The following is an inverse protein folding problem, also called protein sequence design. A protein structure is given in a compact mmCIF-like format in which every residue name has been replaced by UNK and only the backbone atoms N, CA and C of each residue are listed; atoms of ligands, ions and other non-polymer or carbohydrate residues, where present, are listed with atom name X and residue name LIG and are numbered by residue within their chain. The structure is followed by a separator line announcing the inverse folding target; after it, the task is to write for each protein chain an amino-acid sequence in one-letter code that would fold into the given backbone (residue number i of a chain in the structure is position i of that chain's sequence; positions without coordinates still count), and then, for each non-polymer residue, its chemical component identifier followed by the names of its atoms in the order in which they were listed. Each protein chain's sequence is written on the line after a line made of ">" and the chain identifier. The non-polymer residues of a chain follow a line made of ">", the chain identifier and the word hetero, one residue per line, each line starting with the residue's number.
data_IF_216200853404
#
_entry.id   IF_216200853404
#
_cell.length_a   1.000
_cell.length_b   1.000
_cell.length_c   1.000
_cell.angle_alpha   90.00
_cell.angle_beta   90.00
_cell.angle_gamma   90.00
#
_symmetry.space_group_name_H-M   'P 1'
#
loop_
_entity.id
_entity.type
_entity.pdbx_description
1 polymer ?
#
# COMPACT_ATOMS: atom_id res chain seq x y z
N UNK A 1 39.04 -50.60 40.15
CA UNK A 1 38.81 -50.47 39.25
C UNK A 1 37.02 -50.50 39.21
N UNK A 2 36.45 -49.92 39.39
CA UNK A 2 34.62 -49.48 39.51
C UNK A 2 35.07 -49.53 37.99
N UNK A 3 34.14 -50.68 37.19
CA UNK A 3 33.50 -50.11 35.92
C UNK A 3 31.91 -49.54 36.18
N UNK A 4 32.04 -48.60 35.40
CA UNK A 4 30.74 -47.87 35.40
C UNK A 4 29.80 -48.34 34.38
N UNK A 5 28.45 -48.98 34.93
CA UNK A 5 27.20 -49.18 33.96
C UNK A 5 26.98 -48.59 32.91
N UNK A 6 27.57 -48.51 32.05
CA UNK A 6 27.06 -47.88 30.66
C UNK A 6 25.64 -48.51 29.78
N UNK A 7 24.27 -48.43 30.76
CA UNK A 7 23.32 -48.36 30.27
C UNK A 7 23.16 -47.82 28.92
N UNK A 8 22.82 -48.61 27.40
CA UNK A 8 22.60 -47.69 26.43
C UNK A 8 21.54 -48.07 26.63
N UNK A 9 20.61 -46.56 25.09
CA UNK A 9 19.28 -46.61 25.34
C UNK A 9 18.35 -47.66 25.15
N UNK A 10 17.34 -47.68 25.65
CA UNK A 10 16.55 -48.86 25.11
C UNK A 10 15.53 -48.54 23.58
N UNK A 11 15.30 -49.41 22.47
CA UNK A 11 14.42 -49.34 21.31
C UNK A 11 13.43 -48.08 21.33
N UNK A 12 12.72 -48.20 22.66
CA UNK A 12 11.12 -47.56 22.90
C UNK A 12 11.84 -45.54 23.37
N UNK A 13 12.98 -45.88 24.13
CA UNK A 13 13.41 -44.55 24.47
C UNK A 13 13.75 -43.92 23.39
N UNK A 14 14.37 -44.45 22.24
CA UNK A 14 14.96 -44.00 20.76
C UNK A 14 13.30 -43.76 19.75
N UNK A 15 12.65 -44.63 19.95
CA UNK A 15 11.74 -44.10 19.21
C UNK A 15 10.71 -42.85 19.65
N UNK A 16 10.58 -43.14 21.01
CA UNK A 16 9.90 -41.36 21.56
C UNK A 16 10.78 -40.37 21.03
N UNK A 17 11.99 -40.26 21.57
CA UNK A 17 12.83 -39.01 20.94
C UNK A 17 12.99 -38.91 19.65
N UNK A 18 12.93 -39.75 18.60
CA UNK A 18 12.38 -39.66 17.07
C UNK A 18 11.28 -39.15 16.80
N UNK A 19 10.30 -39.58 17.94
CA UNK A 19 8.80 -39.18 17.24
C UNK A 19 8.27 -37.86 17.87
N UNK A 20 9.08 -37.62 19.19
CA UNK A 20 8.73 -35.88 19.55
C UNK A 20 9.54 -35.12 18.96
N UNK A 21 10.60 -35.66 18.22
CA UNK A 21 11.59 -34.46 17.19
C UNK A 21 10.73 -34.79 15.97
N UNK A 22 10.15 -35.59 15.30
CA UNK A 22 9.73 -35.47 14.54
C UNK A 22 8.32 -34.38 14.18
N UNK A 23 7.65 -34.78 15.67
CA UNK A 23 6.58 -33.28 15.73
C UNK A 23 6.84 -32.19 15.88
N UNK A 24 8.07 -31.58 16.64
CA UNK A 24 8.53 -30.42 16.95
C UNK A 24 8.96 -30.05 15.37
N UNK A 25 9.82 -30.62 14.70
CA UNK A 25 9.97 -30.48 13.34
C UNK A 25 9.71 -30.32 12.46
N UNK A 26 8.07 -30.74 12.08
CA UNK A 26 6.77 -30.61 11.21
C UNK A 26 6.40 -28.95 12.09
N UNK A 27 6.41 -28.58 12.85
CA UNK A 27 5.46 -28.13 13.81
C UNK A 27 6.29 -26.27 13.23
N UNK A 28 7.69 -26.39 13.33
CA UNK A 28 8.50 -25.20 12.47
C UNK A 28 8.47 -24.99 11.26
N UNK A 29 8.28 -26.48 10.29
CA UNK A 29 8.54 -26.16 9.15
C UNK A 29 7.40 -25.79 8.45
N UNK A 30 5.83 -25.63 9.26
CA UNK A 30 4.55 -25.06 8.67
C UNK A 30 4.96 -23.07 8.52
N UNK A 31 5.97 -22.77 9.27
CA UNK A 31 6.63 -21.21 10.17
C UNK A 31 7.32 -20.58 8.43
N UNK A 32 8.30 -21.66 7.94
CA UNK A 32 8.68 -20.60 6.95
C UNK A 32 8.01 -20.04 5.74
N UNK A 33 7.13 -21.15 5.35
CA UNK A 33 6.69 -20.52 4.23
C UNK A 33 6.28 -19.05 4.07
N UNK A 34 5.06 -19.26 5.32
CA UNK A 34 4.57 -17.85 6.25
C UNK A 34 5.40 -16.76 5.81
N UNK A 35 6.45 -17.00 6.59
CA UNK A 35 7.47 -15.75 6.87
C UNK A 35 7.86 -15.02 5.52
N UNK A 36 8.33 -16.02 4.39
CA UNK A 36 8.70 -15.55 2.96
C UNK A 36 7.16 -15.04 2.51
N UNK A 37 6.14 -15.21 2.37
CA UNK A 37 4.70 -14.23 2.04
C UNK A 37 4.79 -13.34 2.54
N UNK A 38 4.77 -12.97 3.78
CA UNK A 38 4.87 -11.54 4.66
C UNK A 38 5.74 -10.59 4.42
N UNK A 39 6.95 -11.39 3.71
CA UNK A 39 8.12 -10.58 3.57
C UNK A 39 7.57 -9.93 2.69
N UNK A 40 7.39 -10.93 1.20
CA UNK A 40 7.12 -10.23 -0.04
C UNK A 40 5.97 -9.23 -0.30
N UNK A 41 4.75 -9.73 0.60
CA UNK A 41 3.65 -8.40 0.78
C UNK A 41 4.19 -7.35 1.60
N UNK A 42 4.85 -7.68 2.23
CA UNK A 42 5.61 -6.24 3.28
C UNK A 42 6.35 -5.48 2.09
N UNK A 43 7.32 -5.86 1.76
CA UNK A 43 7.87 -5.15 0.43
C UNK A 43 7.48 -4.06 -0.67
N UNK A 44 6.39 -5.25 -0.93
CA UNK A 44 5.81 -4.34 -2.26
C UNK A 44 4.49 -3.48 -1.55
N UNK A 45 3.98 -3.82 -0.27
CA UNK A 45 3.24 -2.26 0.37
C UNK A 45 4.49 -1.18 0.70
N UNK A 46 5.64 -1.44 0.65
CA UNK A 46 6.61 -0.27 1.17
C UNK A 46 6.70 0.53 -0.16
N UNK A 47 7.38 -0.45 -0.75
CA UNK A 47 7.37 0.48 -2.28
C UNK A 47 6.37 1.10 -3.06
N UNK A 48 4.79 0.58 -2.70
CA UNK A 48 4.08 0.71 -3.49
C UNK A 48 3.38 2.11 -2.69
N UNK A 49 3.71 1.99 -1.19
CA UNK A 49 3.48 3.21 -0.45
C UNK A 49 4.55 4.25 -1.19
N UNK A 50 5.40 4.28 -0.80
CA UNK A 50 6.89 5.10 -1.34
C UNK A 50 6.67 5.84 -2.63
N UNK A 51 5.83 4.80 -3.80
CA UNK A 51 5.55 5.63 -5.16
C UNK A 51 4.72 6.80 -4.63
N UNK A 52 3.50 6.61 -3.92
CA UNK A 52 2.27 6.99 -4.08
C UNK A 52 2.56 8.52 -3.31
N UNK A 53 3.80 7.98 -1.80
CA UNK A 53 4.26 9.74 -1.36
C UNK A 53 5.25 10.48 -2.25
N UNK A 54 5.84 9.86 -3.56
CA UNK A 54 6.50 10.18 -4.48
C UNK A 54 6.01 11.02 -5.23
N UNK A 55 4.15 10.49 -5.66
CA UNK A 55 3.22 11.58 -6.71
C UNK A 55 2.81 12.26 -5.78
N UNK A 56 2.54 12.19 -4.47
CA UNK A 56 2.07 13.14 -3.77
C UNK A 56 2.85 14.90 -3.63
N UNK A 57 4.31 14.57 -3.34
CA UNK A 57 5.50 15.39 -3.40
C UNK A 57 5.34 16.02 -5.17
N UNK A 58 5.15 15.27 -5.90
CA UNK A 58 5.24 15.73 -7.57
C UNK A 58 4.64 16.71 -7.53
N UNK A 59 2.92 16.34 -6.86
CA UNK A 59 1.94 16.92 -7.56
C UNK A 59 1.65 18.53 -6.59
N UNK A 60 2.35 18.56 -5.28
CA UNK A 60 3.00 19.34 -4.53
C UNK A 60 3.51 20.09 -5.19
N UNK A 61 4.65 19.93 -5.99
CA UNK A 61 5.90 20.49 -6.55
C UNK A 61 5.00 21.49 -8.15
N UNK A 62 4.24 20.18 -8.77
CA UNK A 62 3.71 20.49 -9.96
C UNK A 62 2.27 20.59 -10.11
N UNK A 63 1.39 21.24 -9.50
CA UNK A 63 0.05 20.96 -9.57
C UNK A 63 -0.58 21.26 -10.55
N UNK A 64 -0.43 21.99 -11.65
CA UNK A 64 -0.86 21.53 -13.16
C UNK A 64 -0.54 19.75 -13.68
N UNK A 65 -0.19 19.06 -13.19
CA UNK A 65 -0.71 17.85 -13.48
C UNK A 65 -1.79 17.45 -13.30
N UNK A 66 -2.62 18.11 -12.45
CA UNK A 66 -3.95 17.59 -12.88
C UNK A 66 -5.02 18.31 -12.79
N UNK A 67 -4.19 19.51 -14.28
CA UNK A 67 -4.91 19.84 -15.56
C UNK A 67 -4.58 18.90 -17.02
N UNK A 68 -3.95 18.26 -17.07
CA UNK A 68 -3.21 17.66 -18.25
C UNK A 68 -3.77 16.42 -18.73
N UNK A 69 -4.29 15.14 -17.69
CA UNK A 69 -4.49 13.82 -18.25
C UNK A 69 -5.68 13.32 -17.81
N UNK A 70 -6.33 12.89 -18.77
CA UNK A 70 -7.72 12.07 -18.95
C UNK A 70 -8.45 11.79 -17.55
N UNK A 71 -9.67 13.03 -17.26
CA UNK A 71 -10.81 12.69 -16.42
C UNK A 71 -11.64 11.59 -16.69
N UNK A 72 -11.91 10.81 -15.78
CA UNK A 72 -12.85 10.06 -15.42
C UNK A 72 -13.16 10.31 -14.05
N UNK A 73 -14.58 10.72 -14.52
CA UNK A 73 -15.79 10.97 -13.73
C UNK A 73 -15.71 12.20 -13.06
N UNK A 74 -16.79 13.01 -13.48
CA UNK A 74 -17.50 14.13 -12.25
C UNK A 74 -18.29 13.60 -10.83
N UNK A 75 -17.94 13.46 -10.04
CA UNK A 75 -19.13 12.81 -8.87
C UNK A 75 -20.03 14.45 -8.45
N UNK A 76 -21.46 14.10 -9.57
CA UNK A 76 -22.65 15.19 -9.24
C UNK A 76 -23.01 15.04 -7.81
N UNK A 77 -22.40 15.37 -6.51
CA UNK A 77 -23.18 15.91 -5.54
C UNK A 77 -22.13 15.95 -4.00
N UNK A 78 -22.75 17.19 -3.52
CA UNK A 78 -22.48 18.07 -1.86
C UNK A 78 -21.13 17.41 -1.41
N UNK A 79 -20.02 16.67 -1.43
CA UNK A 79 -18.98 16.06 -0.72
C UNK A 79 -17.97 16.04 -2.55
N UNK A 80 -18.07 17.29 -3.86
CA UNK A 80 -17.81 16.96 -5.12
C UNK A 80 -15.72 16.39 -4.83
N UNK A 81 -15.80 15.84 -5.34
CA UNK A 81 -14.64 15.42 -5.46
C UNK A 81 -13.98 14.93 -6.76
N UNK A 82 -13.01 15.60 -7.37
CA UNK A 82 -12.55 15.24 -8.69
C UNK A 82 -11.72 14.11 -9.07
N UNK A 83 -11.89 13.10 -9.49
CA UNK A 83 -10.97 11.69 -9.50
C UNK A 83 -10.17 11.48 -10.84
N UNK A 84 -8.81 11.89 -10.60
CA UNK A 84 -8.24 11.61 -11.59
C UNK A 84 -7.40 10.02 -11.75
N UNK A 85 -7.45 9.26 -12.96
CA UNK A 85 -7.00 8.10 -12.79
C UNK A 85 -5.79 8.06 -14.43
N UNK A 86 -4.57 7.74 -13.62
CA UNK A 86 -3.21 7.64 -14.78
C UNK A 86 -2.73 5.98 -14.61
N UNK A 87 -2.09 5.83 -15.33
CA UNK A 87 -0.95 4.37 -15.16
C UNK A 87 0.03 4.90 -14.88
N UNK A 88 -0.05 3.85 -13.66
CA UNK A 88 1.52 3.90 -13.00
C UNK A 88 2.84 3.25 -13.65
N UNK A 89 3.29 3.41 -12.74
CA UNK A 89 4.87 1.85 -12.93
C UNK A 89 4.08 0.64 -12.89
N UNK A 90 4.81 -0.33 -13.77
CA UNK A 90 4.46 -1.87 -13.05
C UNK A 90 2.83 -2.29 -13.53
N UNK A 91 2.18 -1.30 -14.04
CA UNK A 91 0.88 -2.15 -14.66
C UNK A 91 -0.14 -1.86 -13.39
N UNK A 92 0.28 -0.92 -12.33
CA UNK A 92 -0.53 -0.35 -11.06
C UNK A 92 -1.42 0.92 -12.11
N UNK A 93 -2.47 0.88 -11.34
CA UNK A 93 -3.36 2.06 -11.16
C UNK A 93 -3.03 3.02 -10.37
N UNK A 94 -2.86 4.35 -10.95
CA UNK A 94 -3.22 5.36 -9.33
C UNK A 94 -4.10 6.89 -9.67
N UNK A 95 -4.88 6.25 -8.69
CA UNK A 95 -6.14 7.59 -8.97
C UNK A 95 -5.98 8.38 -7.61
N UNK A 96 -6.41 9.65 -7.92
CA UNK A 96 -6.34 10.39 -7.42
C UNK A 96 -7.88 11.21 -7.11
N UNK A 97 -8.05 11.04 -5.91
CA UNK A 97 -9.59 11.84 -4.93
C UNK A 97 -9.10 13.54 -4.94
N UNK A 98 -9.80 14.39 -5.48
CA UNK A 98 -9.44 15.73 -4.92
C UNK A 98 -10.58 16.39 -4.82
N UNK A 99 -10.67 16.84 -3.34
CA UNK A 99 -12.12 17.19 -2.76
C UNK A 99 -12.05 18.28 -2.87
N UNK A 100 -13.30 19.13 -3.64
CA UNK A 100 -13.34 20.51 -3.48
C UNK A 100 -13.49 21.11 -2.45
N UNK A 101 -12.77 22.48 -2.47
CA UNK A 101 -12.91 22.92 -1.09
C UNK A 101 -13.89 24.48 -1.38
N UNK A 102 -14.69 25.35 -0.91
CA UNK A 102 -15.65 26.09 -1.30
C UNK A 102 -16.31 25.94 -2.65
N UNK A 103 -16.49 25.28 -3.08
CA UNK A 103 -17.05 24.88 -4.13
C UNK A 103 -16.45 25.10 -5.34
N UNK A 104 -15.35 25.16 -5.47
CA UNK A 104 -14.11 24.90 -6.19
C UNK A 104 -13.42 23.73 -6.51
N UNK A 105 -13.46 23.25 -7.81
CA UNK A 105 -12.59 21.69 -7.84
C UNK A 105 -11.06 21.96 -8.44
N UNK A 106 -10.21 20.99 -8.31
CA UNK A 106 -8.92 21.09 -8.40
C UNK A 106 -8.25 21.77 -9.90
N UNK A 107 -9.14 21.20 -11.08
CA UNK A 107 -9.39 21.80 -12.08
C UNK A 107 -9.41 23.07 -12.17
N UNK A 108 -10.31 23.73 -11.26
CA UNK A 108 -10.93 25.39 -11.84
C UNK A 108 -12.06 25.03 -13.02
N UNK A 109 -12.67 23.78 -13.19
CA UNK A 109 -13.32 24.32 -13.87
C UNK A 109 -14.78 24.89 -13.24
N UNK A 110 -15.41 25.73 -13.52
CA UNK A 110 -16.40 26.45 -13.10
C UNK A 110 -16.55 27.94 -12.42
N UNK A 111 -15.63 28.74 -12.16
CA UNK A 111 -15.55 29.87 -11.79
C UNK A 111 -14.03 30.87 -12.49
N UNK A 112 -14.42 32.42 -12.41
CA UNK A 112 -13.45 32.80 -13.68
C UNK A 112 -12.36 32.91 -12.46
N UNK A 113 -10.96 33.08 -13.20
CA UNK A 113 -9.76 32.38 -13.46
C UNK A 113 -9.09 33.58 -12.30
N UNK A 114 -10.11 34.60 -12.11
CA UNK A 114 -9.61 35.87 -11.44
C UNK A 114 -9.81 35.93 -9.76
N UNK A 115 -10.77 34.76 -9.58
CA UNK A 115 -11.00 34.26 -7.40
C UNK A 115 -10.58 32.76 -6.98
N UNK A 116 -9.33 32.42 -7.86
CA UNK A 116 -8.89 31.27 -7.33
C UNK A 116 -8.28 31.76 -5.95
N UNK A 117 -8.24 31.58 -5.19
CA UNK A 117 -7.70 31.70 -3.29
C UNK A 117 -6.70 30.75 -3.45
N UNK A 118 -5.63 31.08 -2.71
CA UNK A 118 -4.46 30.30 -2.55
C UNK A 118 -5.22 29.61 -1.28
N UNK A 119 -5.75 28.08 -1.60
CA UNK A 119 -6.27 27.31 -0.90
C UNK A 119 -5.81 25.54 -1.10
N UNK A 120 -5.84 25.07 0.26
CA UNK A 120 -5.31 23.65 0.84
C UNK A 120 -6.49 22.68 0.52
N UNK A 121 -6.37 22.18 -1.00
CA UNK A 121 -6.99 21.13 -1.38
C UNK A 121 -6.39 19.83 -1.21
N UNK A 122 -7.63 19.03 -0.34
CA UNK A 122 -7.28 16.98 0.59
C UNK A 122 -7.37 16.88 -0.89
N UNK A 123 -6.16 15.75 -1.21
CA UNK A 123 -5.86 15.02 -1.99
C UNK A 123 -5.55 13.22 -1.25
N UNK A 124 -6.62 12.58 -1.96
CA UNK A 124 -6.49 11.08 -1.64
C UNK A 124 -6.05 10.37 -3.01
N UNK A 125 -4.63 9.87 -2.56
CA UNK A 125 -4.45 9.03 -3.41
C UNK A 125 -4.24 7.06 -3.63
N UNK A 126 -4.78 6.63 -4.33
CA UNK A 126 -4.83 5.33 -4.25
C UNK A 126 -4.17 4.33 -5.62
N UNK A 127 -3.31 3.61 -5.18
CA UNK A 127 -2.59 2.81 -5.52
C UNK A 127 -3.48 1.53 -5.88
N UNK A 128 -3.82 0.99 -7.06
CA UNK A 128 -4.59 -0.30 -7.71
C UNK A 128 -3.66 -1.11 -8.56
N UNK A 129 -3.61 -2.58 -7.58
CA UNK A 129 -3.51 -3.76 -8.76
C UNK A 129 -4.65 -4.55 -8.67
N UNK A 130 -4.82 -4.98 -10.61
CA UNK A 130 -6.28 -5.70 -10.72
C UNK A 130 -7.52 -5.17 -9.92
N UNK A 131 -7.76 -4.36 -9.41
CA UNK A 131 -9.17 -3.12 -9.13
C UNK A 131 -8.50 -3.29 -7.59
N UNK A 132 -7.77 -4.24 -7.04
CA UNK A 132 -7.26 -3.99 -5.38
C UNK A 132 -6.90 -2.55 -4.86
N UNK A 133 -6.93 -2.02 -4.33
CA UNK A 133 -6.51 -0.98 -3.75
C UNK A 133 -5.38 -1.84 -2.27
N UNK A 134 -3.89 -1.51 -3.06
CA UNK A 134 -2.94 -2.06 -2.17
C UNK A 134 -1.72 -1.28 -1.46
N UNK A 135 -2.06 0.21 -1.67
CA UNK A 135 -1.66 0.87 -1.07
C UNK A 135 -2.26 2.67 -1.36
N UNK A 136 -2.53 3.20 -0.25
CA UNK A 136 -2.79 4.87 -0.35
C UNK A 136 -2.37 5.92 0.73
N UNK A 137 -2.46 6.66 0.17
CA UNK A 137 -2.21 7.81 0.93
C UNK A 137 -3.08 9.34 0.91
N UNK A 138 -2.74 10.10 2.14
CA UNK A 138 -3.45 11.54 1.97
C UNK A 138 -2.37 12.65 2.31
N UNK A 139 -3.16 13.58 2.01
CA UNK A 139 -2.73 15.11 1.71
C UNK A 139 -3.31 16.24 1.45
N UNK A 140 -2.52 17.72 1.73
CA UNK A 140 -2.99 18.23 0.95
C UNK A 140 -2.27 19.10 0.23
N UNK A 141 -2.50 19.59 -0.93
CA UNK A 141 -1.75 20.50 -2.00
C UNK A 141 -2.17 22.00 -2.42
N UNK A 142 -1.73 22.89 -2.25
CA UNK A 142 -1.83 24.39 -2.52
C UNK A 142 -1.93 24.56 -4.02
N UNK A 143 -2.86 24.87 -4.14
CA UNK A 143 -3.19 25.26 -6.02
C UNK A 143 -3.51 26.82 -5.77
N UNK A 144 -2.15 27.55 -7.10
CA UNK A 144 -2.20 28.72 -6.83
C UNK A 144 -3.37 28.81 -8.39
#
# INVERSE_FOLDING_TARGET
>A
MKWKNERGFTLVEILASLTILGIVFISFMTIFPQMVSVNDRTETKLQTMNSAKVELINLKKNPSKLIINEKIKNSISTNDYETYTWLGKHNNVVEIDCYNVNGQTCSGIGEDTASRQKELYKIHIRVKVSENTISETFGYVELD
#
